data_IF_419565944055
#
_entry.id   IF_419565944055
#
_cell.length_a   1.000
_cell.length_b   1.000
_cell.length_c   1.000
_cell.angle_alpha   90.00
_cell.angle_beta   90.00
_cell.angle_gamma   90.00
#
_symmetry.space_group_name_H-M   'P 1'
#
loop_
_entity.id
_entity.type
_entity.pdbx_description
1 polymer ?
#
# COMPACT_ATOMS: atom_id res chain seq x y z
N UNK A 1 8.07 -4.13 -8.03
CA UNK A 1 6.50 -4.06 -7.57
C UNK A 1 5.92 -3.16 -8.23
N UNK A 2 4.38 -2.79 -8.23
CA UNK A 2 4.05 -1.53 -9.16
C UNK A 2 2.58 -1.10 -8.25
N UNK A 3 3.02 0.14 -7.36
CA UNK A 3 2.18 0.76 -6.87
C UNK A 3 1.34 2.04 -7.23
N UNK A 4 0.50 1.85 -6.94
CA UNK A 4 -0.94 2.88 -7.80
C UNK A 4 -1.58 3.38 -6.85
N UNK A 5 -2.52 4.81 -7.18
CA UNK A 5 -3.40 4.93 -5.95
C UNK A 5 -3.97 5.90 -6.87
N UNK A 6 -5.10 6.02 -6.37
CA UNK A 6 -5.87 7.08 -6.80
C UNK A 6 -5.76 8.51 -6.30
N UNK A 7 -5.75 9.53 -7.31
CA UNK A 7 -5.36 10.68 -6.55
C UNK A 7 -6.28 11.40 -5.70
N UNK A 8 -7.61 11.12 -5.35
CA UNK A 8 -8.48 12.04 -4.66
C UNK A 8 -8.38 10.99 -3.26
N UNK A 9 -7.84 9.65 -3.04
CA UNK A 9 -7.34 8.91 -1.65
C UNK A 9 -6.27 9.73 -1.49
N UNK A 10 -5.01 9.72 -2.42
CA UNK A 10 -3.96 10.53 -2.17
C UNK A 10 -4.12 11.54 -1.17
N UNK A 11 -4.78 12.64 -1.78
CA UNK A 11 -4.85 13.55 -1.25
C UNK A 11 -5.93 13.81 -0.29
N UNK A 12 -6.92 13.32 -0.08
CA UNK A 12 -7.36 12.78 1.11
C UNK A 12 -6.09 12.13 2.01
N UNK A 13 -5.42 11.25 2.10
CA UNK A 13 -4.71 10.62 3.16
C UNK A 13 -3.51 11.76 3.69
N UNK A 14 -3.18 12.21 2.35
CA UNK A 14 -2.33 13.50 2.59
C UNK A 14 -2.71 14.35 3.65
N UNK A 15 -4.01 14.79 3.39
CA UNK A 15 -4.62 15.77 4.51
C UNK A 15 -5.43 15.45 5.84
N UNK A 16 -5.45 14.05 5.98
CA UNK A 16 -5.88 13.25 7.37
C UNK A 16 -4.80 13.13 8.31
N UNK A 17 -3.34 12.69 7.28
CA UNK A 17 -2.69 11.95 8.30
C UNK A 17 -1.08 12.50 7.88
N UNK A 18 -0.99 13.33 6.87
CA UNK A 18 0.09 14.25 6.71
C UNK A 18 1.00 13.26 5.69
N UNK A 19 0.73 11.75 5.59
CA UNK A 19 1.43 11.53 4.93
C UNK A 19 1.25 11.12 3.21
N UNK A 20 2.01 11.66 2.31
CA UNK A 20 1.99 11.02 1.25
C UNK A 20 2.07 10.08 0.29
N UNK A 21 1.39 9.23 -0.51
CA UNK A 21 2.02 8.30 -1.22
C UNK A 21 3.13 7.99 -1.79
N UNK A 22 3.41 9.26 -2.31
CA UNK A 22 5.54 8.65 -2.57
C UNK A 22 5.95 8.40 -1.08
N UNK A 23 5.59 8.75 -0.03
CA UNK A 23 6.78 8.67 0.93
C UNK A 23 5.95 7.38 1.71
N UNK A 24 4.71 6.74 1.45
CA UNK A 24 4.26 5.63 1.96
C UNK A 24 4.51 4.16 1.02
N UNK A 25 5.15 4.47 -0.12
CA UNK A 25 5.57 3.67 -0.85
C UNK A 25 6.73 3.06 -0.50
N UNK A 26 7.81 4.12 -0.13
CA UNK A 26 8.86 3.67 0.36
C UNK A 26 9.19 2.77 2.01
N UNK A 27 8.04 2.86 2.80
CA UNK A 27 7.75 2.05 3.67
C UNK A 27 7.60 0.92 3.14
N UNK A 28 6.71 0.27 2.23
CA UNK A 28 6.70 -1.01 1.42
C UNK A 28 7.77 -1.77 0.87
N UNK A 29 8.91 -0.60 1.11
CA UNK A 29 10.32 -1.03 0.61
C UNK A 29 11.13 -1.89 1.41
N UNK A 30 11.03 -0.96 2.51
CA UNK A 30 11.85 -1.61 3.56
C UNK A 30 11.89 -3.08 3.95
N UNK A 31 12.93 -3.56 3.90
CA UNK A 31 13.56 -5.17 3.96
C UNK A 31 13.26 -5.49 5.49
N UNK A 32 13.04 -4.56 6.43
CA UNK A 32 12.64 -4.94 7.47
C UNK A 32 11.04 -5.15 7.87
N UNK A 33 10.55 -4.46 6.68
CA UNK A 33 8.86 -4.66 7.27
C UNK A 33 8.08 -5.44 7.30
N UNK A 34 7.12 -5.61 8.47
CA UNK A 34 6.11 -6.42 8.52
C UNK A 34 5.09 -6.77 8.29
N UNK A 35 4.29 -7.40 7.17
CA UNK A 35 3.45 -7.60 6.41
C UNK A 35 2.32 -8.59 6.78
N UNK A 36 0.89 -8.29 7.49
CA UNK A 36 0.01 -9.02 7.47
C UNK A 36 -1.03 -9.17 6.67
N UNK A 37 -1.92 -9.81 6.01
CA UNK A 37 -3.01 -10.03 5.77
C UNK A 37 -3.90 -9.57 6.75
N UNK A 38 -5.04 -8.58 6.67
CA UNK A 38 -6.36 -8.30 7.48
C UNK A 38 -7.47 -9.37 7.52
N UNK A 39 -7.76 -9.67 8.00
CA UNK A 39 -8.14 -11.03 8.68
C UNK A 39 -10.11 -10.22 8.49
N UNK A 40 -10.45 -9.41 8.76
CA UNK A 40 -11.78 -8.66 8.60
C UNK A 40 -11.94 -7.86 7.56
N UNK A 41 -10.97 -7.80 6.50
CA UNK A 41 -11.79 -7.77 5.20
C UNK A 41 -12.80 -8.45 5.18
N UNK A 42 -14.00 -8.34 4.15
CA UNK A 42 -14.73 -8.74 4.05
C UNK A 42 -15.10 -9.04 2.41
N UNK A 43 -14.51 -7.96 1.74
CA UNK A 43 -14.74 -7.95 0.54
C UNK A 43 -13.42 -8.18 -0.42
N UNK A 44 -12.22 -7.22 -0.25
CA UNK A 44 -10.96 -7.06 -1.09
C UNK A 44 -10.24 -7.28 -0.13
N UNK A 45 -9.48 -8.62 -0.45
CA UNK A 45 -8.48 -8.93 0.64
C UNK A 45 -7.34 -7.26 0.71
N UNK A 46 -6.81 -7.23 1.95
CA UNK A 46 -6.03 -6.14 2.22
C UNK A 46 -5.12 -6.29 3.15
N UNK A 47 -4.39 -5.45 3.12
CA UNK A 47 -2.59 -6.10 3.58
C UNK A 47 -2.47 -4.88 4.62
N UNK A 48 -1.69 -4.79 5.46
CA UNK A 48 -1.35 -3.67 6.24
C UNK A 48 0.03 -4.32 6.69
N UNK A 49 0.90 -3.12 6.30
CA UNK A 49 2.33 -3.17 6.08
C UNK A 49 2.75 -2.15 7.43
N UNK A 50 3.68 -2.39 8.36
CA UNK A 50 4.04 -1.65 9.27
C UNK A 50 5.76 -1.18 8.81
N UNK A 51 6.61 -0.46 8.53
CA UNK A 51 7.49 -0.09 7.75
C UNK A 51 8.04 1.52 7.94
N UNK A 52 9.55 1.46 7.99
CA UNK A 52 10.35 2.42 7.84
C UNK A 52 10.19 3.17 7.01
N UNK A 53 9.42 4.42 6.50
CA UNK A 53 9.73 5.29 5.49
C UNK A 53 11.37 5.80 5.33
N UNK A 54 11.85 6.06 3.61
CA UNK A 54 13.21 6.56 3.93
C UNK A 54 13.53 7.39 4.11
N UNK A 55 12.18 8.56 4.85
CA UNK A 55 12.58 10.09 6.30
C UNK A 55 12.23 9.38 7.61
N UNK A 56 12.76 8.13 7.49
CA UNK A 56 12.83 7.66 8.61
C UNK A 56 11.33 8.04 10.26
N UNK A 57 10.42 7.78 9.06
CA UNK A 57 8.89 7.64 9.77
C UNK A 57 8.48 6.01 9.75
N UNK A 58 8.03 5.52 11.04
CA UNK A 58 7.45 4.62 11.29
C UNK A 58 6.06 4.62 10.55
N UNK A 59 5.54 4.04 9.63
CA UNK A 59 4.39 4.18 8.95
C UNK A 59 3.41 2.95 8.95
N UNK A 60 2.43 2.66 8.85
CA UNK A 60 1.46 1.89 9.07
C UNK A 60 0.59 2.12 7.41
N UNK A 61 0.31 0.98 6.91
CA UNK A 61 -0.01 1.11 4.97
C UNK A 61 -0.30 -0.21 5.32
N UNK A 62 -1.67 0.59 4.64
CA UNK A 62 -3.02 -0.31 4.24
C UNK A 62 -3.10 -0.27 2.70
N UNK A 63 -3.19 -1.56 2.18
CA UNK A 63 -3.07 -1.58 0.62
C UNK A 63 -4.05 -2.85 0.39
N UNK A 64 -4.82 -3.13 -1.28
CA UNK A 64 -5.21 -4.39 -1.30
C UNK A 64 -4.27 -5.06 -2.72
N UNK A 65 -4.18 -6.13 -2.82
CA UNK A 65 -2.94 -6.44 -3.46
C UNK A 65 -3.98 -6.72 -4.74
N UNK A 66 -3.51 -6.48 -5.74
CA UNK A 66 -3.87 -6.95 -6.80
C UNK A 66 -2.80 -7.95 -7.58
N UNK A 67 -3.10 -9.08 -7.94
CA UNK A 67 -3.07 -9.83 -9.28
C UNK A 67 -2.77 -9.39 -10.16
N UNK A 68 -1.46 -9.36 -11.08
CA UNK A 68 -1.60 -8.95 -12.28
C UNK A 68 -2.10 -9.41 -13.33
N UNK A 69 -3.60 -8.92 -14.10
CA UNK A 69 -4.34 -9.56 -14.94
C UNK A 69 -3.76 -10.73 -15.94
N UNK A 70 -3.64 -11.79 -15.89
CA UNK A 70 -2.91 -12.73 -16.83
C UNK A 70 -3.70 -13.46 -17.68
N UNK A 71 -5.02 -12.90 -18.29
CA UNK A 71 -6.32 -12.95 -18.93
C UNK A 71 -5.58 -12.79 -20.57
N UNK A 72 -4.32 -12.29 -20.57
CA UNK A 72 -3.85 -12.08 -22.12
C UNK A 72 -3.67 -12.59 -23.42
N UNK A 73 -3.97 -14.21 -23.05
CA UNK A 73 -3.82 -15.49 -23.42
C UNK A 73 -5.10 -15.64 -24.90
N UNK A 74 -4.36 -15.54 -26.03
CA UNK A 74 -4.91 -15.96 -26.98
C UNK A 74 -6.46 -15.44 -27.45
N UNK A 75 -6.52 -14.39 -28.33
CA UNK A 75 -8.09 -14.06 -29.31
C UNK A 75 -6.99 -14.11 -30.46
#
# INVERSE_FOLDING_TARGET
MRFESDPPKAEANLRAHGVGFAEAVTALEDDCALTREDPAAVDEPRFVTLGLSTLANLLVVVYPHQEPDLSGGSR
#
